data_IF_917893735504
#
_entry.id   IF_917893735504
#
_cell.length_a   1.000
_cell.length_b   1.000
_cell.length_c   1.000
_cell.angle_alpha   90.00
_cell.angle_beta   90.00
_cell.angle_gamma   90.00
#
_symmetry.space_group_name_H-M   'P 1'
#
loop_
_entity.id
_entity.type
_entity.pdbx_description
1 polymer ?
#
# COMPACT_ATOMS: atom_id res chain seq x y z
N UNK A 1 -86.31 6.56 -49.84
CA UNK A 1 -86.27 7.13 -48.93
C UNK A 1 -84.73 6.63 -47.83
N UNK A 2 -83.66 8.13 -47.97
CA UNK A 2 -82.72 7.91 -47.00
C UNK A 2 -81.17 7.24 -46.99
N UNK A 3 -80.05 7.98 -47.49
CA UNK A 3 -78.46 7.46 -47.40
C UNK A 3 -78.57 7.74 -45.93
N UNK A 4 -76.99 7.45 -45.17
CA UNK A 4 -75.74 6.67 -46.05
C UNK A 4 -74.80 5.71 -45.47
N UNK A 5 -74.15 4.71 -45.94
CA UNK A 5 -72.87 4.41 -45.16
C UNK A 5 -71.78 5.59 -44.97
N UNK A 6 -72.14 6.03 -44.00
CA UNK A 6 -70.43 6.74 -44.22
C UNK A 6 -70.26 6.92 -42.52
N UNK A 7 -69.40 6.61 -41.88
CA UNK A 7 -68.16 6.53 -40.59
C UNK A 7 -67.63 6.01 -40.13
N UNK A 8 -67.61 4.12 -40.33
CA UNK A 8 -66.54 3.39 -39.67
C UNK A 8 -65.16 3.31 -40.22
N UNK A 9 -64.87 3.90 -41.15
CA UNK A 9 -63.11 4.08 -42.08
C UNK A 9 -62.41 4.91 -40.59
N UNK A 10 -63.26 6.03 -40.70
CA UNK A 10 -62.31 7.44 -39.95
C UNK A 10 -62.26 6.86 -38.22
N UNK A 11 -63.16 6.11 -37.43
CA UNK A 11 -62.79 5.76 -36.32
C UNK A 11 -61.66 5.05 -36.53
N UNK A 12 -61.21 3.90 -36.82
CA UNK A 12 -60.11 2.91 -36.95
C UNK A 12 -58.79 3.68 -36.91
N UNK A 13 -58.52 4.45 -37.77
CA UNK A 13 -57.18 5.12 -38.45
C UNK A 13 -56.85 6.05 -37.01
N UNK A 14 -57.88 6.62 -36.80
CA UNK A 14 -57.19 7.84 -35.40
C UNK A 14 -56.94 7.14 -34.00
N UNK A 15 -58.02 5.56 -33.75
CA UNK A 15 -57.52 5.16 -32.78
C UNK A 15 -56.34 4.29 -32.64
N UNK A 16 -55.78 3.82 -33.85
CA UNK A 16 -54.36 3.30 -34.23
C UNK A 16 -53.36 4.66 -34.30
N UNK A 17 -53.49 5.26 -34.94
CA UNK A 17 -52.66 6.88 -34.63
C UNK A 17 -52.56 7.33 -33.14
N UNK A 18 -53.20 7.27 -32.55
CA UNK A 18 -53.16 7.62 -31.07
C UNK A 18 -52.72 6.68 -30.19
N UNK A 19 -52.62 4.98 -30.41
CA UNK A 19 -51.63 4.50 -29.50
C UNK A 19 -50.24 4.32 -29.97
N UNK A 20 -49.98 4.22 -31.54
CA UNK A 20 -48.46 4.69 -31.91
C UNK A 20 -48.02 5.89 -31.45
N UNK A 21 -48.72 7.14 -31.53
CA UNK A 21 -48.13 8.08 -30.56
C UNK A 21 -47.79 8.12 -28.97
N UNK A 22 -48.57 7.52 -28.33
CA UNK A 22 -48.68 7.12 -27.10
C UNK A 22 -47.29 6.18 -26.88
N UNK A 23 -47.25 5.34 -27.53
CA UNK A 23 -45.93 4.17 -27.75
C UNK A 23 -44.83 4.68 -27.53
N UNK A 24 -44.96 5.38 -28.93
CA UNK A 24 -43.53 6.88 -29.30
C UNK A 24 -43.32 7.24 -28.04
N UNK A 25 -44.32 8.04 -27.53
CA UNK A 25 -44.44 9.22 -26.50
C UNK A 25 -43.43 8.78 -25.11
N UNK A 26 -44.11 7.24 -24.48
CA UNK A 26 -43.36 6.59 -23.61
C UNK A 26 -41.86 6.24 -23.98
N UNK A 27 -42.13 5.32 -25.14
CA UNK A 27 -40.55 4.99 -25.81
C UNK A 27 -39.25 6.46 -25.27
N UNK A 28 -40.20 7.53 -26.23
CA UNK A 28 -39.08 8.54 -25.34
C UNK A 28 -39.00 9.21 -24.57
N UNK A 29 -40.07 8.84 -23.65
CA UNK A 29 -40.00 9.41 -22.05
C UNK A 29 -38.49 8.71 -21.26
N UNK A 30 -38.69 7.29 -21.42
CA UNK A 30 -37.76 5.56 -21.15
C UNK A 30 -36.63 6.35 -21.47
N UNK A 31 -36.24 6.85 -23.27
CA UNK A 31 -35.13 7.10 -23.48
C UNK A 31 -34.57 8.30 -22.52
N UNK A 32 -35.13 9.72 -22.28
CA UNK A 32 -34.89 10.52 -21.86
C UNK A 32 -35.01 10.80 -20.07
N UNK A 33 -35.40 9.29 -19.68
CA UNK A 33 -34.71 9.34 -18.06
C UNK A 33 -33.78 8.55 -18.20
N UNK A 34 -32.93 7.42 -19.47
CA UNK A 34 -31.99 6.67 -18.80
C UNK A 34 -31.24 7.60 -19.27
N UNK A 35 -31.11 8.90 -20.17
CA UNK A 35 -29.76 9.47 -20.53
C UNK A 35 -29.89 10.22 -19.33
N UNK A 36 -30.55 11.01 -18.67
CA UNK A 36 -30.52 11.58 -17.55
C UNK A 36 -30.20 11.22 -16.29
N UNK A 37 -30.30 9.39 -16.18
CA UNK A 37 -29.80 8.20 -14.91
C UNK A 37 -28.11 8.21 -15.40
N UNK A 38 -28.06 8.21 -16.71
CA UNK A 38 -26.81 8.20 -17.34
C UNK A 38 -25.38 9.67 -17.60
N UNK A 39 -26.33 10.41 -17.51
CA UNK A 39 -25.42 11.83 -17.35
C UNK A 39 -25.07 12.19 -15.96
N UNK A 40 -26.14 11.41 -15.23
CA UNK A 40 -25.54 11.71 -13.39
C UNK A 40 -25.01 10.49 -12.95
N UNK A 41 -24.78 9.52 -13.68
CA UNK A 41 -23.72 8.57 -13.73
C UNK A 41 -22.46 8.92 -13.87
N UNK A 42 -22.47 9.74 -15.19
CA UNK A 42 -21.08 10.19 -15.06
C UNK A 42 -20.56 11.29 -14.93
N UNK A 43 -21.33 12.19 -14.16
CA UNK A 43 -21.35 13.61 -13.38
C UNK A 43 -20.55 12.90 -11.96
N UNK A 44 -21.35 11.94 -11.52
CA UNK A 44 -21.09 11.58 -10.07
C UNK A 44 -19.92 10.73 -10.23
N UNK A 45 -19.12 9.77 -11.49
CA UNK A 45 -17.91 9.42 -11.73
C UNK A 45 -16.93 10.54 -11.66
N UNK A 46 -17.06 11.96 -12.62
CA UNK A 46 -16.35 12.86 -12.49
C UNK A 46 -15.86 13.66 -11.54
N UNK A 47 -17.21 13.59 -10.65
CA UNK A 47 -16.41 13.96 -9.23
C UNK A 47 -15.85 13.61 -8.40
N UNK A 48 -15.79 12.08 -8.49
CA UNK A 48 -15.08 10.99 -8.08
C UNK A 48 -13.35 10.98 -8.43
N UNK A 49 -13.54 11.66 -10.02
CA UNK A 49 -12.13 11.68 -10.60
C UNK A 49 -11.73 13.51 -9.94
N UNK A 50 -12.16 13.88 -10.07
CA UNK A 50 -12.00 15.54 -9.34
C UNK A 50 -11.11 15.32 -7.89
N UNK A 51 -11.88 14.26 -6.97
CA UNK A 51 -11.40 13.71 -5.53
C UNK A 51 -9.61 13.55 -5.58
N UNK A 52 -9.37 12.86 -6.44
CA UNK A 52 -7.91 12.26 -6.60
C UNK A 52 -7.06 13.27 -6.88
N UNK A 53 -7.77 14.53 -7.79
CA UNK A 53 -6.76 15.90 -8.26
C UNK A 53 -6.43 16.58 -6.61
N UNK A 54 -7.38 16.39 -5.87
CA UNK A 54 -6.80 17.22 -4.75
C UNK A 54 -6.21 16.47 -3.63
N UNK A 55 -5.23 15.68 -3.55
CA UNK A 55 -4.06 14.71 -3.28
C UNK A 55 -3.03 15.43 -3.17
N UNK A 56 -2.95 16.61 -3.25
CA UNK A 56 -1.67 17.42 -3.17
C UNK A 56 -1.17 17.67 -1.60
N UNK A 57 -0.80 17.23 -1.01
CA UNK A 57 0.10 16.67 0.59
C UNK A 57 0.05 18.40 0.81
N UNK A 58 -0.34 18.42 2.01
CA UNK A 58 -0.08 19.58 2.48
C UNK A 58 0.83 20.00 2.72
N UNK A 59 1.39 20.95 1.88
CA UNK A 59 2.89 21.38 1.88
C UNK A 59 3.53 22.55 3.46
N UNK A 60 3.05 21.70 4.42
CA UNK A 60 3.38 22.39 5.50
C UNK A 60 4.09 21.81 6.45
N UNK A 61 4.28 20.53 6.39
CA UNK A 61 5.47 19.58 6.89
C UNK A 61 6.90 19.96 6.36
N UNK A 62 6.78 20.25 5.52
CA UNK A 62 8.47 20.00 4.41
C UNK A 62 8.97 21.30 4.82
N UNK A 63 8.10 22.96 5.06
CA UNK A 63 9.43 23.93 6.17
C UNK A 63 9.49 23.64 7.26
N UNK A 64 9.63 22.42 8.14
CA UNK A 64 9.76 22.54 9.78
C UNK A 64 11.47 21.99 9.26
N UNK A 65 11.29 20.95 8.29
CA UNK A 65 12.50 20.26 8.09
C UNK A 65 13.74 21.18 7.41
N UNK A 66 13.38 21.58 6.67
CA UNK A 66 13.90 22.44 5.88
C UNK A 66 14.83 23.70 6.86
N UNK A 67 13.84 24.08 7.81
CA UNK A 67 14.02 25.76 8.79
C UNK A 67 15.39 24.83 9.69
N UNK A 68 15.00 23.17 9.93
CA UNK A 68 16.11 22.76 11.22
C UNK A 68 17.12 22.55 10.40
N UNK A 69 17.36 21.82 8.80
CA UNK A 69 18.73 21.67 7.92
C UNK A 69 19.38 23.05 7.88
N UNK A 70 18.94 24.00 8.09
CA UNK A 70 19.58 25.64 7.43
C UNK A 70 20.42 26.21 9.12
N UNK A 71 19.87 25.76 10.25
CA UNK A 71 20.78 25.87 11.48
C UNK A 71 22.14 24.78 11.76
N UNK A 72 22.46 23.78 10.96
CA UNK A 72 23.15 22.59 10.66
C UNK A 72 23.89 23.35 9.87
N UNK A 73 24.01 23.55 8.66
CA UNK A 73 25.42 24.15 7.87
C UNK A 73 25.62 25.27 7.77
N UNK A 74 25.82 26.15 8.93
CA UNK A 74 26.91 27.18 8.97
C UNK A 74 27.67 27.21 10.36
N UNK A 75 28.76 26.36 9.77
CA UNK A 75 29.91 26.70 10.04
C UNK A 75 30.96 25.75 9.89
N UNK A 76 31.79 26.76 8.28
CA UNK A 76 33.05 26.06 7.64
C UNK A 76 34.09 26.07 8.83
N UNK A 77 35.19 25.20 8.50
CA UNK A 77 36.60 24.95 8.44
C UNK A 77 37.16 26.67 8.90
N UNK A 78 37.91 26.85 9.99
CA UNK A 78 39.18 27.41 10.30
C UNK A 78 40.43 26.10 10.97
N UNK A 79 41.33 26.11 10.63
CA UNK A 79 42.44 25.99 10.84
C UNK A 79 43.63 27.00 11.24
N UNK A 80 44.05 27.04 12.70
CA UNK A 80 45.45 27.52 12.93
C UNK A 80 45.94 27.74 14.52
N UNK A 81 47.25 26.49 14.59
CA UNK A 81 48.10 26.37 16.54
C UNK A 81 47.35 27.64 17.52
N UNK A 82 47.76 26.97 18.68
CA UNK A 82 48.79 26.99 19.78
C UNK A 82 48.84 28.28 20.56
N UNK A 83 48.87 28.66 21.74
CA UNK A 83 48.84 28.83 22.57
C UNK A 83 48.62 30.19 23.33
N UNK A 84 48.29 29.84 25.01
CA UNK A 84 48.27 31.01 26.10
C UNK A 84 47.14 30.65 27.04
N UNK A 85 48.16 30.86 28.15
CA UNK A 85 47.26 30.79 29.54
C UNK A 85 46.92 31.88 29.66
N UNK A 86 45.18 32.17 30.01
CA UNK A 86 45.05 33.24 31.02
C UNK A 86 43.50 32.85 31.50
N UNK A 87 42.94 32.50 32.93
CA UNK A 87 41.60 32.61 34.00
C UNK A 87 41.80 33.83 33.70
N UNK A 88 40.45 34.64 34.09
CA UNK A 88 39.95 34.45 35.15
C UNK A 88 38.19 34.67 35.05
N UNK A 89 38.21 34.21 36.52
CA UNK A 89 36.19 33.85 36.68
C UNK A 89 34.72 34.37 35.87
N UNK A 90 34.06 33.21 35.37
CA UNK A 90 32.95 34.33 35.29
C UNK A 90 31.72 33.34 35.76
N UNK A 91 30.92 34.36 36.38
CA UNK A 91 29.77 33.26 37.12
C UNK A 91 29.20 32.47 36.38
N UNK A 92 28.79 30.97 36.72
CA UNK A 92 28.35 29.70 36.16
C UNK A 92 27.10 30.02 36.05
N UNK A 93 26.16 31.23 35.25
CA UNK A 93 24.43 31.45 35.60
C UNK A 93 24.62 29.82 35.14
N UNK A 94 22.79 29.58 36.06
CA UNK A 94 22.28 27.91 35.58
C UNK A 94 22.29 27.94 34.01
N UNK A 95 22.60 26.74 33.94
CA UNK A 95 22.47 25.92 33.18
C UNK A 95 20.68 25.59 32.54
N UNK A 96 20.22 27.05 31.53
CA UNK A 96 19.01 26.42 31.30
C UNK A 96 18.96 25.22 30.76
N UNK A 97 18.38 24.30 31.11
CA UNK A 97 17.98 22.85 30.75
C UNK A 97 17.35 23.09 29.47
N UNK A 98 17.81 22.65 28.27
CA UNK A 98 17.53 22.61 26.92
C UNK A 98 16.15 21.56 27.08
N UNK A 99 15.18 22.67 26.16
CA UNK A 99 14.03 21.98 26.22
C UNK A 99 14.04 21.09 25.68
N UNK A 100 13.16 19.85 26.05
CA UNK A 100 13.01 18.74 25.35
C UNK A 100 12.39 18.43 24.14
N UNK A 101 12.80 18.18 23.31
CA UNK A 101 12.10 18.68 21.61
C UNK A 101 10.65 17.70 22.02
N UNK A 102 9.94 17.89 21.57
CA UNK A 102 8.21 17.30 21.99
C UNK A 102 8.32 17.23 20.03
N UNK A 103 8.82 15.74 19.71
CA UNK A 103 8.39 15.31 18.42
C UNK A 103 7.24 14.15 18.06
N UNK A 104 6.47 13.88 17.60
CA UNK A 104 5.51 12.63 17.11
C UNK A 104 6.09 11.66 16.57
N UNK A 105 6.27 10.19 17.08
CA UNK A 105 6.65 9.05 16.68
C UNK A 105 5.15 8.43 17.07
N UNK A 106 5.25 7.14 16.62
CA UNK A 106 4.32 5.70 16.71
C UNK A 106 3.97 5.82 18.20
N UNK A 107 3.14 5.72 17.72
CA UNK A 107 2.58 5.40 19.17
C UNK A 107 2.03 3.37 19.70
N UNK A 108 2.51 3.30 20.55
CA UNK A 108 2.62 1.84 21.00
C UNK A 108 1.05 1.64 21.06
N UNK A 109 0.18 1.87 22.03
CA UNK A 109 -1.36 1.75 22.06
C UNK A 109 -2.04 2.45 20.90
N UNK A 110 -1.84 2.37 19.84
CA UNK A 110 -2.95 2.84 18.81
C UNK A 110 -3.69 1.63 18.94
N UNK A 111 -4.99 2.23 18.63
CA UNK A 111 -6.07 1.58 18.15
C UNK A 111 -7.18 1.48 17.21
N UNK A 112 -8.03 0.95 16.80
CA UNK A 112 -9.07 0.93 15.96
C UNK A 112 -9.65 2.61 15.98
N UNK A 113 -10.10 2.95 16.94
CA UNK A 113 -10.29 4.20 17.54
C UNK A 113 -9.12 5.41 17.37
N UNK A 114 -8.34 5.08 17.37
CA UNK A 114 -7.29 6.52 16.25
C UNK A 114 -7.44 6.48 14.93
N UNK A 115 -7.99 5.59 14.43
CA UNK A 115 -7.95 5.56 12.67
C UNK A 115 -8.65 6.35 12.22
N UNK A 116 -8.90 7.01 11.00
CA UNK A 116 -9.75 7.44 10.31
C UNK A 116 -11.01 6.94 9.99
N UNK A 117 -12.33 7.75 10.14
CA UNK A 117 -13.29 6.79 9.86
C UNK A 117 -13.55 6.15 8.79
N UNK A 118 -13.19 6.51 7.45
CA UNK A 118 -13.00 5.37 6.37
C UNK A 118 -12.08 3.75 6.93
N UNK A 119 -11.20 4.20 7.43
CA UNK A 119 -10.36 3.04 7.82
C UNK A 119 -11.09 2.26 8.93
N UNK A 120 -11.64 2.72 9.97
CA UNK A 120 -12.77 2.25 11.40
C UNK A 120 -13.64 1.60 10.41
N UNK A 121 -14.18 2.15 9.01
CA UNK A 121 -15.04 0.85 8.88
C UNK A 121 -14.83 -0.03 8.06
N UNK A 122 -13.70 0.20 6.82
CA UNK A 122 -12.86 -0.91 6.60
C UNK A 122 -12.22 -2.17 7.52
N UNK A 123 -11.57 -1.82 8.74
CA UNK A 123 -11.54 -2.81 10.21
C UNK A 123 -12.49 -3.91 10.08
N UNK A 124 -14.00 -3.31 10.74
CA UNK A 124 -15.08 -3.55 10.96
C UNK A 124 -15.34 -4.58 9.91
N UNK A 125 -15.37 -4.66 8.38
CA UNK A 125 -15.92 -5.18 7.50
C UNK A 125 -15.43 -6.13 6.87
N UNK A 126 -13.33 -6.27 7.61
CA UNK A 126 -12.53 -7.30 7.77
C UNK A 126 -13.20 -8.16 8.86
N UNK A 127 -13.02 -7.60 10.11
CA UNK A 127 -13.49 -8.64 11.20
C UNK A 127 -14.92 -9.51 10.70
N UNK A 128 -16.14 -9.02 10.28
CA UNK A 128 -17.30 -9.50 9.84
C UNK A 128 -16.78 -10.49 8.52
N UNK A 129 -16.23 -10.20 7.82
CA UNK A 129 -16.19 -11.46 6.57
C UNK A 129 -14.96 -12.49 6.96
N UNK A 130 -14.59 -12.24 8.09
CA UNK A 130 -13.61 -13.52 8.90
C UNK A 130 -13.66 -15.02 7.71
N UNK A 131 -12.66 -13.73 6.55
CA UNK A 131 -12.23 -14.54 4.78
C UNK A 131 -11.93 -15.87 5.33
N UNK A 132 -10.78 -15.79 6.34
CA UNK A 132 -9.92 -16.94 6.74
C UNK A 132 -10.59 -18.02 8.16
N UNK A 133 -12.09 -18.04 8.75
CA UNK A 133 -12.76 -18.46 9.33
C UNK A 133 -11.53 -18.51 10.64
N UNK A 134 -10.75 -17.83 11.31
CA UNK A 134 -10.28 -17.37 12.59
C UNK A 134 -11.28 -17.53 13.26
N UNK A 135 -11.18 -18.61 14.09
CA UNK A 135 -11.63 -18.54 15.76
C UNK A 135 -10.91 -18.21 16.79
N UNK A 136 -10.51 -17.32 17.52
CA UNK A 136 -8.91 -16.91 18.12
C UNK A 136 -9.60 -18.09 19.63
N UNK A 137 -8.45 -19.13 19.93
CA UNK A 137 -8.91 -19.67 21.50
C UNK A 137 -7.66 -19.49 22.30
N UNK A 138 -6.97 -18.36 22.03
CA UNK A 138 -5.97 -18.13 22.98
C UNK A 138 -6.18 -17.30 23.89
N UNK A 139 -5.02 -17.20 24.40
CA UNK A 139 -4.88 -16.08 26.00
C UNK A 139 -6.24 -14.90 25.37
N UNK A 140 -7.09 -13.95 26.46
CA UNK A 140 -7.53 -13.13 26.18
C UNK A 140 -6.84 -11.97 25.23
N UNK A 141 -7.25 -10.88 24.50
CA UNK A 141 -6.42 -10.14 24.15
C UNK A 141 -6.20 -8.95 25.38
N UNK A 142 -5.23 -8.38 24.91
CA UNK A 142 -4.74 -7.27 25.72
C UNK A 142 -4.09 -7.47 26.96
N UNK A 143 -3.22 -8.85 26.93
CA UNK A 143 -1.82 -9.39 27.83
C UNK A 143 -0.71 -8.41 27.74
N UNK A 144 -0.34 -8.18 28.40
CA UNK A 144 0.66 -7.11 28.72
C UNK A 144 2.08 -8.17 29.41
N UNK A 145 3.61 -7.71 28.11
CA UNK A 145 4.49 -8.61 28.08
C UNK A 145 5.55 -7.89 28.14
N UNK A 146 6.91 -8.27 28.87
CA UNK A 146 8.07 -7.38 28.54
C UNK A 146 8.40 -7.23 27.14
N UNK A 147 9.36 -6.40 26.86
CA UNK A 147 10.24 -6.59 25.50
C UNK A 147 10.61 -8.13 25.31
N UNK A 148 11.41 -8.41 26.31
CA UNK A 148 12.76 -9.57 26.60
C UNK A 148 11.54 -10.93 26.48
N UNK A 149 10.12 -10.76 27.37
CA UNK A 149 9.61 -11.82 27.48
C UNK A 149 8.75 -11.98 26.03
N UNK A 150 8.25 -11.08 25.52
CA UNK A 150 8.06 -10.86 23.99
C UNK A 150 8.68 -11.70 22.79
N UNK A 151 9.64 -10.85 23.47
CA UNK A 151 10.73 -11.50 22.02
C UNK A 151 10.93 -13.12 22.03
N UNK A 152 11.26 -13.77 23.77
CA UNK A 152 11.28 -14.78 24.01
C UNK A 152 10.32 -15.78 23.45
N UNK A 153 8.68 -15.67 23.62
CA UNK A 153 7.84 -16.13 23.06
C UNK A 153 7.33 -15.88 21.55
N UNK A 154 7.92 -14.89 20.82
CA UNK A 154 7.92 -15.17 19.81
C UNK A 154 8.74 -16.00 19.14
N UNK A 155 10.32 -16.29 19.86
CA UNK A 155 11.11 -17.14 18.72
C UNK A 155 10.39 -18.48 18.95
N UNK A 156 9.85 -18.95 20.47
CA UNK A 156 9.59 -20.39 20.78
C UNK A 156 8.32 -20.11 20.40
N UNK A 157 7.38 -19.89 19.94
CA UNK A 157 6.04 -19.89 19.05
C UNK A 157 5.51 -19.64 17.20
N UNK A 158 6.29 -19.17 17.01
CA UNK A 158 6.45 -18.76 15.82
C UNK A 158 7.89 -19.50 15.36
N UNK A 159 7.28 -20.76 14.14
CA UNK A 159 7.89 -21.61 13.32
C UNK A 159 8.30 -21.13 11.83
N UNK A 160 9.32 -20.58 12.06
CA UNK A 160 10.07 -20.00 10.74
C UNK A 160 11.07 -21.22 9.66
N UNK A 161 9.74 -21.85 9.13
CA UNK A 161 10.81 -22.51 7.95
C UNK A 161 9.72 -22.56 6.58
N UNK A 162 10.84 -23.27 5.43
CA UNK A 162 10.21 -23.64 4.50
C UNK A 162 9.52 -24.92 4.04
N UNK A 163 8.19 -25.02 2.76
CA UNK A 163 8.00 -26.24 2.50
C UNK A 163 9.09 -26.78 1.72
N UNK A 164 9.18 -28.42 2.42
CA UNK A 164 10.72 -29.15 1.84
C UNK A 164 9.94 -30.46 1.05
N UNK A 165 10.77 -30.87 0.59
CA UNK A 165 10.20 -32.28 -0.62
C UNK A 165 9.50 -33.25 0.30
N UNK A 166 9.88 -32.82 1.74
CA UNK A 166 9.67 -34.29 2.44
C UNK A 166 8.00 -34.13 2.48
N UNK A 167 7.32 -32.69 2.44
CA UNK A 167 6.04 -32.23 3.13
C UNK A 167 5.04 -32.84 1.98
N UNK A 168 4.10 -33.60 2.19
CA UNK A 168 3.08 -33.83 1.18
C UNK A 168 2.13 -32.84 0.77
N UNK A 169 1.87 -32.37 -0.17
CA UNK A 169 1.90 -33.38 -1.12
C UNK A 169 3.06 -33.13 -2.18
N UNK A 170 4.28 -32.24 -2.00
CA UNK A 170 5.16 -32.28 -2.46
C UNK A 170 6.48 -33.42 -2.54
N UNK A 171 6.38 -34.63 -1.65
CA UNK A 171 6.93 -35.48 -2.20
C UNK A 171 6.43 -36.54 -3.25
N UNK A 172 5.37 -36.18 -4.03
CA UNK A 172 4.80 -36.97 -5.23
C UNK A 172 5.75 -36.99 -6.42
N UNK A 173 5.70 -37.42 -7.50
CA UNK A 173 6.67 -37.14 -8.73
C UNK A 173 6.30 -36.13 -9.95
N UNK A 174 5.15 -35.63 -9.35
CA UNK A 174 4.77 -34.07 -10.17
C UNK A 174 5.51 -32.96 -9.74
N UNK A 175 5.82 -33.02 -8.39
CA UNK A 175 6.76 -31.76 -7.74
C UNK A 175 8.38 -32.26 -7.52
N UNK A 176 8.84 -33.43 -8.17
CA UNK A 176 10.34 -33.55 -8.07
C UNK A 176 10.87 -33.06 -9.16
N UNK A 177 12.39 -32.36 -8.08
CA UNK A 177 13.30 -31.65 -8.62
C UNK A 177 12.47 -29.90 -8.72
N UNK A 178 11.42 -29.40 -8.08
CA UNK A 178 11.09 -28.15 -8.23
C UNK A 178 11.30 -27.42 -6.75
N UNK A 179 11.75 -28.22 -5.86
CA UNK A 179 12.14 -27.56 -4.40
C UNK A 179 13.55 -27.33 -4.70
N UNK A 180 14.07 -26.64 -3.84
CA UNK A 180 15.82 -26.48 -3.81
C UNK A 180 15.56 -27.39 -2.65
N UNK A 181 16.90 -27.92 -2.76
CA UNK A 181 17.91 -29.27 -1.93
C UNK A 181 17.91 -28.72 -0.89
N UNK A 182 18.46 -26.96 -0.52
CA UNK A 182 19.26 -27.12 0.69
C UNK A 182 18.28 -26.18 1.39
N UNK A 183 17.92 -26.25 2.92
CA UNK A 183 17.20 -25.52 2.96
C UNK A 183 17.82 -23.69 3.36
N UNK A 184 16.69 -22.76 3.55
CA UNK A 184 16.89 -21.45 3.37
C UNK A 184 18.22 -21.07 4.52
N UNK A 185 18.13 -21.77 5.93
CA UNK A 185 19.36 -21.28 6.92
C UNK A 185 20.33 -21.29 6.24
N UNK A 186 21.15 -22.54 5.50
CA UNK A 186 22.02 -22.89 5.24
C UNK A 186 22.16 -22.09 3.40
N UNK A 187 21.50 -21.66 3.28
CA UNK A 187 21.87 -20.71 1.94
C UNK A 187 21.87 -19.19 2.15
N UNK A 188 21.34 -18.75 3.51
CA UNK A 188 20.99 -17.76 3.95
C UNK A 188 21.21 -17.14 5.05
N UNK A 189 22.99 -16.99 5.24
CA UNK A 189 23.11 -16.45 6.63
C UNK A 189 23.71 -18.10 6.98
N UNK A 190 24.36 -17.97 8.68
CA UNK A 190 23.50 -16.25 9.49
C UNK A 190 24.69 -15.08 8.95
N UNK A 191 24.01 -14.19 9.31
CA UNK A 191 24.63 -12.90 9.28
C UNK A 191 24.30 -12.44 10.39
N UNK A 192 25.37 -10.63 10.43
CA UNK A 192 25.27 -9.80 11.89
C UNK A 192 24.46 -9.04 11.61
N UNK A 193 24.59 -8.24 10.63
CA UNK A 193 23.55 -6.93 10.37
C UNK A 193 23.03 -7.09 9.71
N UNK A 194 21.80 -6.81 9.50
CA UNK A 194 20.55 -7.12 8.42
C UNK A 194 19.65 -5.88 8.41
N UNK A 195 18.47 -5.57 6.95
CA UNK A 195 17.92 -4.50 6.75
C UNK A 195 16.97 -5.14 6.09
N UNK A 196 15.75 -4.68 6.79
CA UNK A 196 14.44 -4.46 6.22
C UNK A 196 14.04 -3.59 5.63
N UNK A 197 13.71 -3.35 4.34
CA UNK A 197 13.25 -2.12 3.34
C UNK A 197 11.82 -2.32 3.29
N UNK A 198 11.48 -1.60 4.08
CA UNK A 198 9.73 -1.25 3.43
C UNK A 198 9.17 -0.80 2.50
N UNK A 199 8.04 -0.76 1.91
CA UNK A 199 7.67 -0.15 0.47
C UNK A 199 7.28 1.25 0.53
N UNK A 200 7.12 1.74 1.59
CA UNK A 200 6.31 3.22 2.15
C UNK A 200 7.02 3.84 0.98
N UNK A 201 6.26 5.18 1.09
CA UNK A 201 6.66 6.21 0.30
C UNK A 201 7.15 6.94 0.65
N UNK A 202 7.34 7.39 1.94
CA UNK A 202 8.29 8.07 3.04
C UNK A 202 9.57 7.78 3.34
N UNK A 203 10.18 6.65 2.15
CA UNK A 203 11.21 6.36 1.85
C UNK A 203 11.97 7.45 0.93
N UNK A 204 11.25 7.97 -0.18
CA UNK A 204 11.67 9.08 -1.15
C UNK A 204 12.31 10.18 -0.12
N UNK A 205 13.46 10.46 -0.94
CA UNK A 205 14.28 11.88 -0.44
C UNK A 205 14.84 11.52 1.46
N UNK A 206 14.78 9.93 1.54
CA UNK A 206 15.52 10.17 2.83
C UNK A 206 17.01 9.78 2.94
N UNK A 207 17.22 9.65 1.61
CA UNK A 207 18.90 9.49 1.43
C UNK A 207 19.63 8.38 2.23
N UNK A 208 18.82 7.02 2.46
CA UNK A 208 18.95 6.43 3.48
C UNK A 208 19.76 5.05 2.71
N UNK A 209 19.76 5.33 0.95
CA UNK A 209 20.24 4.31 0.34
C UNK A 209 21.91 3.65 0.87
N UNK A 210 22.78 4.46 1.61
CA UNK A 210 24.28 3.89 1.83
C UNK A 210 23.95 3.60 3.00
N UNK A 211 23.10 3.54 4.31
CA UNK A 211 23.24 3.01 5.70
C UNK A 211 22.35 1.32 5.29
N UNK A 212 21.52 1.65 4.18
CA UNK A 212 20.66 0.43 3.79
C UNK A 212 22.06 -0.43 3.07
N UNK A 213 22.42 -0.01 2.58
CA UNK A 213 23.69 -1.06 1.99
C UNK A 213 24.87 -1.31 2.72
N UNK A 214 25.31 -1.11 3.68
CA UNK A 214 26.23 -0.71 4.69
C UNK A 214 25.86 -2.48 5.66
N UNK A 215 24.68 -3.55 5.14
CA UNK A 215 24.25 -4.25 5.98
C UNK A 215 24.53 -5.54 5.44
N UNK A 216 24.81 -6.80 5.87
CA UNK A 216 24.96 -7.76 5.43
C UNK A 216 24.51 -8.38 4.37
N UNK A 217 23.02 -8.51 4.68
CA UNK A 217 21.84 -8.54 3.39
C UNK A 217 20.36 -7.96 3.64
N UNK A 218 19.85 -7.34 2.74
CA UNK A 218 18.96 -7.20 2.42
C UNK A 218 17.36 -7.63 2.40
N UNK A 219 16.65 -7.18 2.74
CA UNK A 219 15.20 -8.04 2.63
C UNK A 219 14.14 -6.98 2.44
N UNK A 220 13.69 -7.17 1.12
CA UNK A 220 12.66 -6.45 0.10
C UNK A 220 11.15 -7.15 0.31
N UNK A 221 10.25 -6.53 -0.55
CA UNK A 221 8.91 -6.97 -0.19
C UNK A 221 8.75 -6.76 -1.89
N UNK A 222 8.01 -7.70 -2.52
CA UNK A 222 7.01 -8.16 -4.03
C UNK A 222 8.13 -7.29 -5.09
N UNK A 223 7.20 -6.37 -5.89
CA UNK A 223 7.90 -5.74 -6.54
C UNK A 223 8.64 -4.56 -6.77
N UNK A 224 8.91 -4.42 -5.37
CA UNK A 224 10.11 -2.71 -4.80
C UNK A 224 11.04 -2.97 -5.93
N UNK A 225 11.19 -2.05 -6.62
CA UNK A 225 12.53 -1.76 -7.09
C UNK A 225 13.48 -0.54 -6.43
N UNK A 226 14.76 -1.11 -7.08
CA UNK A 226 16.21 -0.53 -6.58
C UNK A 226 16.12 0.87 -7.25
N UNK A 227 16.41 -0.12 -9.04
CA UNK A 227 16.85 0.98 -10.24
C UNK A 227 15.94 2.57 -10.04
N UNK A 228 16.69 3.47 -10.65
CA UNK A 228 15.71 4.78 -10.13
C UNK A 228 15.41 5.52 -8.86
N UNK A 229 15.83 4.57 -7.26
CA UNK A 229 16.09 4.98 -6.14
C UNK A 229 16.79 4.41 -5.41
N UNK A 230 17.83 4.22 -5.97
CA UNK A 230 19.32 3.99 -4.77
C UNK A 230 19.98 4.99 -4.11
N UNK A 231 19.36 5.95 -3.98
CA UNK A 231 20.06 6.98 -2.95
C UNK A 231 19.19 6.93 -1.91
N UNK A 232 17.85 6.25 -2.25
CA UNK A 232 16.76 6.15 -0.82
C UNK A 232 16.71 5.43 -0.19
N UNK A 233 16.60 3.99 -1.13
CA UNK A 233 16.65 2.78 -1.03
C UNK A 233 17.85 1.72 -1.26
N UNK A 234 19.13 2.25 -1.41
CA UNK A 234 20.49 1.26 -1.96
C UNK A 234 19.92 0.14 -2.98
N UNK A 235 21.18 -0.40 -3.30
CA UNK A 235 21.42 -1.04 -4.22
C UNK A 235 21.35 -2.73 -4.33
N UNK A 236 21.87 -3.29 -2.71
CA UNK A 236 21.55 -4.20 -2.53
C UNK A 236 20.71 -5.21 -2.30
N UNK A 237 20.15 -6.53 -2.96
CA UNK A 237 18.77 -7.29 -2.39
C UNK A 237 19.19 -8.56 -2.20
N UNK A 238 19.25 -9.08 -1.27
CA UNK A 238 19.58 -10.39 -0.84
C UNK A 238 18.55 -11.32 -0.41
N UNK A 239 17.20 -11.41 0.27
CA UNK A 239 16.06 -12.10 0.04
C UNK A 239 15.25 -10.93 -0.17
N UNK A 240 14.30 -11.52 -1.32
CA UNK A 240 12.46 -11.07 -1.49
C UNK A 240 11.61 -11.80 -0.93
N UNK A 241 10.82 -11.13 -0.41
CA UNK A 241 9.37 -11.79 0.30
C UNK A 241 8.67 -11.36 -0.85
N UNK A 242 7.58 -12.43 -1.30
CA UNK A 242 6.66 -12.26 -2.41
C UNK A 242 5.52 -12.42 -1.69
N UNK A 243 3.79 -12.20 -1.75
CA UNK A 243 3.07 -12.90 -1.97
C UNK A 243 2.48 -13.69 -2.92
N UNK A 244 1.81 -14.46 -3.09
CA UNK A 244 1.00 -15.33 -4.12
C UNK A 244 0.24 -15.29 -4.66
N UNK A 245 -0.74 -13.67 -4.60
CA UNK A 245 -0.98 -12.81 -5.30
C UNK A 245 -0.17 -12.30 -6.76
N UNK A 246 1.08 -11.70 -6.30
CA UNK A 246 2.16 -11.06 -6.92
C UNK A 246 2.61 -11.90 -8.06
N UNK A 247 2.64 -12.87 -7.68
CA UNK A 247 3.97 -14.78 -8.04
C UNK A 247 2.53 -14.83 -9.33
N UNK A 248 1.58 -15.08 -9.19
CA UNK A 248 0.67 -15.17 -9.75
C UNK A 248 0.20 -14.32 -11.14
N UNK A 249 0.46 -13.24 -10.64
CA UNK A 249 -0.15 -11.82 -12.17
C UNK A 249 1.30 -11.92 -12.91
N UNK A 250 2.25 -12.18 -11.92
CA UNK A 250 3.58 -12.05 -12.36
C UNK A 250 4.01 -13.29 -13.55
N UNK A 251 3.40 -14.39 -13.15
CA UNK A 251 3.58 -15.76 -14.20
C UNK A 251 2.77 -15.59 -15.15
N UNK A 252 1.17 -14.70 -15.13
CA UNK A 252 -0.34 -15.03 -16.00
C UNK A 252 0.88 -13.61 -17.05
N UNK A 253 1.33 -12.78 -17.04
CA UNK A 253 2.11 -11.64 -17.53
C UNK A 253 3.13 -12.39 -18.38
N UNK A 254 3.88 -12.93 -18.09
CA UNK A 254 5.01 -13.40 -18.84
C UNK A 254 4.45 -14.80 -19.71
N UNK A 255 3.61 -15.80 -19.11
CA UNK A 255 2.96 -16.70 -20.05
C UNK A 255 2.62 -16.56 -21.03
N UNK A 256 1.61 -15.37 -20.70
CA UNK A 256 1.37 -13.98 -22.36
C UNK A 256 1.97 -13.79 -22.93
N UNK A 257 3.09 -13.13 -22.56
CA UNK A 257 4.39 -12.31 -23.85
C UNK A 257 5.03 -13.77 -24.35
N UNK A 258 5.19 -14.81 -23.89
CA UNK A 258 5.83 -15.81 -24.96
C UNK A 258 4.62 -16.78 -25.28
N UNK A 259 3.60 -16.61 -25.11
CA UNK A 259 2.30 -17.18 -26.21
C UNK A 259 2.37 -16.07 -27.11
N UNK A 260 2.96 -14.78 -27.18
CA UNK A 260 2.46 -13.89 -27.67
C UNK A 260 3.77 -13.84 -29.07
N UNK A 261 4.83 -13.67 -28.44
CA UNK A 261 5.89 -14.25 -28.89
C UNK A 261 5.88 -15.21 -30.05
N UNK A 262 5.44 -16.68 -29.32
CA UNK A 262 5.40 -17.83 -30.32
C UNK A 262 3.99 -17.77 -31.30
N UNK A 263 3.19 -16.74 -31.35
CA UNK A 263 2.38 -16.64 -32.74
C UNK A 263 2.59 -15.67 -33.77
N UNK A 264 4.12 -14.83 -33.42
CA UNK A 264 4.51 -13.56 -33.88
C UNK A 264 5.44 -13.86 -34.73
N UNK A 265 6.04 -15.56 -34.70
CA UNK A 265 6.84 -15.93 -35.67
C UNK A 265 6.58 -17.38 -36.37
N UNK A 266 5.44 -17.41 -36.58
CA UNK A 266 4.43 -18.17 -37.42
C UNK A 266 3.83 -17.48 -38.40
#
# INVERSE_FOLDING_TARGET
ACCPAQNRVASLNTSLIMIHTNLKKKFSCCVLVFLLFAIICVWKEKKKGSYYESLKMPTKEFQVLRSLEKLTVGSGSRSVSSGGTQNPQSPRGPAKAKPEATFQVWNKDSSSKNLIPRLQKIWKNYLSMNKYKVSYKGPGPGVKLSAEALLCHLRDHVNVSMVEATDFPFNTSEWEGYLPRENIRTKAGPWGRCAVVSSAGSLKSSQLGREIDNHDAILRFNGAPTANFQQDVGTKTTIRLMNSQVKFLLCRYVVREISFHKRGQG
#
